data_IF_147368800585
#
_entry.id   IF_147368800585
#
_cell.length_a   1.000
_cell.length_b   1.000
_cell.length_c   1.000
_cell.angle_alpha   90.00
_cell.angle_beta   90.00
_cell.angle_gamma   90.00
#
_symmetry.space_group_name_H-M   'P 1'
#
loop_
_entity.id
_entity.type
_entity.pdbx_description
1 polymer ?
#
# COMPACT_ATOMS: atom_id res chain seq x y z
N UNK A 1 -3.57 23.36 14.56
CA UNK A 1 -4.99 22.69 13.85
C UNK A 1 -5.73 22.51 14.62
N UNK A 2 -5.85 22.02 16.15
CA UNK A 2 -7.07 21.81 16.98
C UNK A 2 -7.76 23.35 17.24
N UNK A 3 -6.66 24.24 17.64
CA UNK A 3 -7.59 25.47 18.12
C UNK A 3 -8.54 26.36 16.38
N UNK A 4 -7.56 25.95 15.43
CA UNK A 4 -8.46 26.67 13.92
C UNK A 4 -9.32 25.56 13.92
N UNK A 5 -9.74 24.33 14.40
CA UNK A 5 -11.04 23.60 14.34
C UNK A 5 -10.56 23.04 12.78
N UNK A 6 -9.56 22.86 12.32
CA UNK A 6 -9.45 22.72 10.74
C UNK A 6 -8.00 22.20 10.34
N UNK A 7 -8.07 21.31 9.60
CA UNK A 7 -6.96 20.54 9.12
C UNK A 7 -6.97 19.39 8.79
N UNK A 8 -6.09 18.72 7.67
CA UNK A 8 -6.32 17.16 6.62
C UNK A 8 -4.50 16.57 7.32
N UNK A 9 -4.83 15.36 7.71
CA UNK A 9 -3.50 14.88 8.16
C UNK A 9 -3.65 13.65 6.93
N UNK A 10 -2.75 13.05 6.15
CA UNK A 10 -2.65 12.24 5.23
C UNK A 10 -1.57 11.33 5.28
N UNK A 11 -1.71 10.22 5.52
CA UNK A 11 -0.52 9.18 6.02
C UNK A 11 -0.57 8.05 4.98
N UNK A 12 0.57 7.91 4.50
CA UNK A 12 0.60 7.05 3.53
C UNK A 12 1.27 5.64 3.81
N UNK A 13 0.52 4.65 4.13
CA UNK A 13 0.54 2.95 4.61
C UNK A 13 1.16 2.39 3.56
N UNK A 14 0.17 1.28 2.99
CA UNK A 14 0.79 0.54 1.85
C UNK A 14 0.01 -0.43 2.46
N UNK A 15 -0.95 -1.20 1.00
CA UNK A 15 -1.65 -2.38 0.97
C UNK A 15 -1.07 -3.95 1.37
N UNK A 16 0.61 -3.78 1.99
CA UNK A 16 1.19 -4.77 3.17
C UNK A 16 0.87 -4.52 4.30
N UNK A 17 0.01 -3.81 4.62
CA UNK A 17 -0.22 -3.43 6.20
C UNK A 17 -1.12 -4.28 6.42
N UNK A 18 -1.86 -4.81 5.49
CA UNK A 18 -3.28 -5.68 5.55
C UNK A 18 -2.85 -7.46 5.29
N UNK A 19 -1.81 -7.26 4.71
CA UNK A 19 -1.46 -8.86 4.16
C UNK A 19 0.13 -9.31 4.44
N UNK A 20 0.57 -10.27 4.06
CA UNK A 20 1.61 -10.73 4.68
C UNK A 20 3.04 -11.24 3.17
N UNK A 21 3.56 -10.55 2.93
CA UNK A 21 4.30 -10.65 1.77
C UNK A 21 5.80 -10.88 2.20
N UNK A 22 6.31 -12.26 1.89
CA UNK A 22 7.88 -12.95 2.25
C UNK A 22 8.88 -11.60 1.79
N UNK A 23 9.92 -11.52 2.72
CA UNK A 23 10.96 -10.58 2.65
C UNK A 23 10.51 -8.92 2.63
N UNK A 24 9.35 -8.68 2.87
CA UNK A 24 8.72 -7.30 3.27
C UNK A 24 8.49 -7.12 4.84
N UNK A 25 9.05 -7.85 5.60
CA UNK A 25 8.57 -7.99 7.01
C UNK A 25 8.48 -6.81 7.94
N UNK A 26 9.24 -6.34 7.79
CA UNK A 26 9.69 -5.34 8.34
C UNK A 26 9.06 -3.79 7.68
N UNK A 27 9.22 -3.91 6.85
CA UNK A 27 8.47 -2.54 6.07
C UNK A 27 6.75 -3.03 5.75
N UNK A 28 6.04 -3.91 6.14
CA UNK A 28 4.76 -4.34 6.17
C UNK A 28 4.60 -3.93 7.64
N UNK A 29 5.18 -4.40 8.61
CA UNK A 29 5.14 -3.83 10.36
C UNK A 29 4.82 -2.43 10.46
N UNK A 30 6.04 -1.74 9.21
CA UNK A 30 6.11 -0.45 9.92
C UNK A 30 4.69 0.68 9.29
N UNK A 31 4.41 -0.11 7.80
CA UNK A 31 2.88 0.34 7.34
C UNK A 31 1.78 -0.22 8.03
N UNK A 32 1.66 -1.35 8.90
CA UNK A 32 0.92 -1.73 9.86
C UNK A 32 0.43 -0.40 10.63
N UNK A 33 2.31 -0.56 11.61
CA UNK A 33 2.14 0.50 12.59
C UNK A 33 0.87 2.15 12.36
N UNK A 34 1.98 2.39 10.93
CA UNK A 34 0.79 3.61 10.34
C UNK A 34 -0.71 3.65 10.19
N UNK A 35 -1.02 2.62 9.72
CA UNK A 35 -2.21 2.37 9.22
C UNK A 35 -2.89 2.81 10.62
N UNK A 36 -2.59 1.89 11.99
CA UNK A 36 -3.63 1.95 13.30
C UNK A 36 -3.55 3.19 14.03
N UNK A 37 -2.13 3.54 13.49
CA UNK A 37 -1.89 5.42 14.48
C UNK A 37 -2.58 6.05 13.94
N UNK A 38 -2.93 6.02 12.73
CA UNK A 38 -3.67 6.78 11.61
C UNK A 38 -5.44 7.09 12.08
N UNK A 39 -5.46 5.66 12.27
CA UNK A 39 -7.06 4.88 12.75
C UNK A 39 -7.09 5.64 13.99
N UNK A 40 -6.32 5.50 15.15
CA UNK A 40 -6.12 5.95 16.27
C UNK A 40 -6.59 7.69 16.45
N UNK A 41 -5.43 8.21 15.70
CA UNK A 41 -5.70 10.05 15.65
C UNK A 41 -6.81 9.99 14.93
N UNK A 42 -7.29 9.43 14.27
CA UNK A 42 -8.75 9.71 13.57
C UNK A 42 -9.57 9.99 14.64
N UNK A 43 -9.84 8.96 15.55
CA UNK A 43 -10.51 8.59 17.00
C UNK A 43 -10.58 9.95 17.60
N UNK A 44 -9.33 9.94 17.74
CA UNK A 44 -8.88 11.13 18.87
C UNK A 44 -9.05 12.97 18.77
N UNK A 45 -8.69 12.61 17.64
CA UNK A 45 -9.43 14.36 16.83
C UNK A 45 -10.68 14.48 16.02
N UNK A 46 -11.69 13.31 16.04
CA UNK A 46 -12.93 13.26 15.42
C UNK A 46 -13.39 14.96 15.54
N UNK A 47 -13.74 14.81 16.65
CA UNK A 47 -14.30 16.08 17.37
C UNK A 47 -13.36 17.82 17.36
N UNK A 48 -12.56 17.56 17.08
CA UNK A 48 -11.69 18.66 16.57
C UNK A 48 -11.76 19.32 15.40
N UNK A 49 -12.65 18.80 14.41
CA UNK A 49 -13.04 19.21 13.38
C UNK A 49 -10.91 18.51 12.55
N UNK A 50 -10.35 18.24 12.92
CA UNK A 50 -9.50 17.39 11.68
C UNK A 50 -9.26 16.29 11.39
N UNK A 51 -9.53 15.79 10.03
CA UNK A 51 -9.65 15.05 9.32
C UNK A 51 -8.06 14.24 9.26
N UNK A 52 -8.31 13.15 9.56
CA UNK A 52 -7.09 12.35 9.16
C UNK A 52 -7.64 10.72 8.26
N UNK A 53 -7.07 10.71 7.13
CA UNK A 53 -6.97 9.81 6.35
C UNK A 53 -5.73 8.88 5.81
N UNK A 54 -5.50 7.24 6.23
CA UNK A 54 -4.64 6.46 5.70
C UNK A 54 -4.99 6.01 4.22
N UNK A 55 -3.97 6.11 3.67
CA UNK A 55 -4.05 5.63 2.10
C UNK A 55 -3.11 4.50 2.20
N UNK A 56 -3.79 3.23 1.89
CA UNK A 56 -3.35 2.05 1.85
C UNK A 56 -2.58 1.74 0.11
N UNK A 57 -1.70 2.48 -0.74
CA UNK A 57 -1.48 2.05 -2.25
C UNK A 57 -1.14 1.04 -2.20
N UNK A 58 -1.05 0.20 -3.45
CA UNK A 58 -1.20 -0.70 -3.91
C UNK A 58 0.29 -0.67 -4.98
N UNK A 59 0.63 -1.26 -6.06
CA UNK A 59 1.33 -0.65 -6.80
C UNK A 59 1.27 0.48 -7.91
N UNK A 60 2.09 1.81 -7.35
CA UNK A 60 2.07 2.68 -8.17
C UNK A 60 3.33 2.84 -9.15
N UNK A 61 3.08 3.73 -10.30
CA UNK A 61 4.25 3.74 -11.16
C UNK A 61 5.42 4.52 -10.97
N UNK A 62 6.44 4.63 -9.78
CA UNK A 62 7.08 5.00 -9.44
C UNK A 62 8.49 4.53 -9.00
N UNK A 63 9.39 5.80 -9.42
CA UNK A 63 11.22 5.13 -9.34
C UNK A 63 11.73 3.72 -8.37
N UNK A 64 10.57 4.05 -7.08
CA UNK A 64 10.61 3.19 -5.79
C UNK A 64 10.07 1.75 -6.38
N UNK A 65 9.24 1.82 -7.13
CA UNK A 65 8.80 0.67 -7.78
C UNK A 65 8.84 -0.54 -8.68
N UNK A 66 9.98 0.55 -9.72
CA UNK A 66 10.41 0.20 -11.27
C UNK A 66 9.21 -0.33 -12.03
N UNK A 67 7.59 -0.08 -11.84
CA UNK A 67 6.78 -1.15 -12.20
C UNK A 67 6.23 0.27 -13.64
N UNK A 68 5.77 -0.92 -14.83
CA UNK A 68 5.19 -0.12 -15.94
C UNK A 68 4.04 0.62 -15.28
N UNK A 69 3.56 1.40 -16.02
CA UNK A 69 2.39 1.89 -15.82
C UNK A 69 1.01 0.83 -16.56
N UNK A 70 -0.03 0.41 -15.81
CA UNK A 70 -1.37 0.00 -16.34
C UNK A 70 -2.25 0.33 -15.35
N UNK A 71 -3.17 -0.29 -15.60
CA UNK A 71 -4.31 -0.50 -14.88
C UNK A 71 -4.56 -0.57 -13.44
N UNK A 72 -4.08 -1.30 -13.16
CA UNK A 72 -3.49 -2.34 -12.00
C UNK A 72 -2.67 -1.02 -11.14
N UNK A 73 -2.24 -0.58 -12.20
CA UNK A 73 -0.62 0.44 -11.33
C UNK A 73 -0.28 1.91 -12.37
N UNK A 74 -1.46 2.85 -11.48
CA UNK A 74 -1.44 3.96 -12.36
C UNK A 74 -0.02 4.92 -11.75
N UNK A 75 -0.02 6.34 -12.63
CA UNK A 75 0.95 7.24 -12.38
C UNK A 75 0.73 7.81 -11.32
N UNK A 76 1.74 8.10 -10.36
CA UNK A 76 1.89 9.43 -9.58
C UNK A 76 0.36 9.99 -9.65
N UNK A 77 0.54 10.67 -11.11
CA UNK A 77 0.04 12.29 -11.88
C UNK A 77 -1.84 11.82 -11.47
N UNK A 78 -1.80 10.38 -11.91
CA UNK A 78 -3.70 10.37 -11.86
C UNK A 78 -3.96 9.74 -10.44
N UNK A 79 -2.88 9.30 -9.80
CA UNK A 79 -3.15 8.49 -7.81
C UNK A 79 -3.14 9.44 -7.34
N UNK A 80 -2.49 10.30 -7.37
CA UNK A 80 -2.50 11.50 -5.91
C UNK A 80 -4.10 12.35 -6.27
N UNK A 81 -4.74 12.72 -7.49
CA UNK A 81 -5.85 13.41 -7.75
C UNK A 81 -6.70 12.38 -7.26
N UNK A 82 -7.05 11.25 -7.23
CA UNK A 82 -7.64 9.95 -6.77
C UNK A 82 -8.12 10.22 -5.62
N UNK A 83 -6.78 10.08 -4.57
CA UNK A 83 -6.68 10.11 -3.28
C UNK A 83 -7.72 11.31 -2.69
N UNK A 84 -7.24 12.21 -2.98
CA UNK A 84 -7.11 13.82 -2.85
C UNK A 84 -8.75 13.87 -2.96
N UNK A 85 -9.63 13.47 -3.73
CA UNK A 85 -11.01 13.59 -3.84
C UNK A 85 -11.89 12.66 -2.81
N UNK A 86 -10.84 11.76 -2.09
CA UNK A 86 -11.49 10.81 -1.11
C UNK A 86 -11.41 11.41 0.10
N UNK A 87 -11.02 12.50 0.36
CA UNK A 87 -10.63 12.92 1.78
C UNK A 87 -12.03 13.64 1.96
N UNK A 88 -11.98 13.30 3.77
CA UNK A 88 -13.76 13.29 4.27
C UNK A 88 -14.57 12.42 4.13
N UNK A 89 -14.34 11.73 2.88
CA UNK A 89 -15.30 10.70 2.23
C UNK A 89 -14.69 9.34 3.10
N UNK A 90 -13.47 9.04 3.10
CA UNK A 90 -13.16 7.58 3.41
C UNK A 90 -11.83 7.99 4.44
N UNK A 91 -12.09 7.73 5.38
CA UNK A 91 -10.44 7.34 6.72
C UNK A 91 -9.55 6.66 6.50
N UNK A 92 -9.91 5.51 5.43
CA UNK A 92 -9.18 4.45 5.24
C UNK A 92 -9.53 4.38 4.08
N UNK A 93 -8.47 3.89 2.91
CA UNK A 93 -8.95 3.95 1.76
C UNK A 93 -7.43 3.23 0.59
N UNK A 94 -7.75 2.56 -0.68
CA UNK A 94 -6.74 2.07 -1.51
C UNK A 94 -6.53 3.39 -2.62
N UNK A 95 -7.08 4.11 -2.55
CA UNK A 95 -6.66 5.48 -2.76
C UNK A 95 -7.06 5.96 -4.29
N UNK A 96 -6.73 4.51 -5.57
CA UNK A 96 -7.68 4.52 -6.85
C UNK A 96 -8.35 3.63 -6.53
N UNK A 97 -9.36 3.65 -7.99
CA UNK A 97 -10.50 2.73 -7.56
C UNK A 97 -10.21 1.38 -8.02
N UNK A 98 -9.40 1.09 -8.88
CA UNK A 98 -8.84 -0.20 -9.19
C UNK A 98 -7.73 -0.75 -8.35
N UNK A 99 -7.38 0.10 -7.30
CA UNK A 99 -6.83 -0.39 -5.84
C UNK A 99 -7.90 -1.17 -5.55
N UNK A 100 -9.16 -0.16 -5.30
CA UNK A 100 -9.97 -0.85 -4.22
C UNK A 100 -10.90 -1.98 -4.79
N UNK A 101 -10.70 -2.10 -6.00
CA UNK A 101 -11.23 -3.64 -6.62
C UNK A 101 -10.67 -4.36 -6.26
N UNK A 102 -8.90 -4.81 -6.56
CA UNK A 102 -8.04 -5.02 -6.60
C UNK A 102 -7.92 -5.57 -5.12
N UNK A 103 -7.72 -4.55 -4.02
CA UNK A 103 -7.67 -5.06 -2.68
C UNK A 103 -8.94 -5.71 -2.16
N UNK A 104 -9.95 -5.53 -2.87
CA UNK A 104 -11.35 -6.20 -2.11
C UNK A 104 -11.09 -7.56 -2.46
N UNK A 105 -10.74 -7.47 -4.09
CA UNK A 105 -10.98 -9.45 -4.42
C UNK A 105 -9.48 -10.19 -3.78
N UNK A 106 -8.10 -9.65 -3.49
CA UNK A 106 -7.57 -10.07 -2.50
C UNK A 106 -7.85 -10.67 -1.19
N UNK A 107 -8.20 -9.37 -0.59
CA UNK A 107 -8.66 -9.93 0.47
C UNK A 107 -9.52 -10.25 1.19
N UNK A 108 -10.32 -11.00 0.19
CA UNK A 108 -11.44 -11.93 0.01
C UNK A 108 -10.98 -13.40 -0.28
N UNK A 109 -10.01 -13.67 -0.73
CA UNK A 109 -9.73 -14.84 -1.03
C UNK A 109 -8.62 -15.56 0.26
N UNK A 110 -8.84 -16.40 0.64
CA UNK A 110 -8.52 -17.08 1.52
C UNK A 110 -6.63 -17.26 2.11
N UNK A 111 -6.24 -16.22 3.03
CA UNK A 111 -4.63 -16.03 3.81
C UNK A 111 -4.09 -17.34 2.90
N UNK A 112 -4.04 -18.71 2.68
CA UNK A 112 -3.31 -19.63 2.81
C UNK A 112 -3.00 -20.08 0.60
N UNK A 113 -4.09 -19.22 -0.01
CA UNK A 113 -4.22 -18.79 -1.75
C UNK A 113 -2.70 -18.11 -1.60
N UNK A 114 -3.50 -16.56 -0.79
CA UNK A 114 -2.27 -15.60 -1.03
C UNK A 114 -1.08 -16.02 -0.48
N UNK A 115 -0.48 -16.48 0.51
CA UNK A 115 0.37 -17.15 1.24
C UNK A 115 1.47 -18.02 -0.20
N UNK A 116 0.65 -18.84 -0.45
CA UNK A 116 1.16 -19.72 -1.71
C UNK A 116 1.37 -18.84 -2.45
N UNK A 117 0.85 -18.20 -3.40
CA UNK A 117 1.35 -17.20 -4.55
C UNK A 117 2.33 -16.57 -4.74
N UNK A 118 2.58 -15.74 -2.94
CA UNK A 118 3.39 -15.49 -2.65
C UNK A 118 4.68 -15.75 -2.76
N UNK A 119 4.85 -17.07 -1.87
CA UNK A 119 6.15 -17.92 -2.00
C UNK A 119 6.65 -18.33 -3.09
N UNK A 120 5.20 -18.37 -3.97
CA UNK A 120 5.74 -19.22 -5.57
C UNK A 120 6.63 -18.13 -6.33
N UNK A 121 5.84 -16.68 -6.30
CA UNK A 121 6.61 -15.73 -6.51
C UNK A 121 8.10 -15.62 -6.15
N UNK A 122 8.47 -15.11 -5.01
CA UNK A 122 9.81 -15.01 -4.17
C UNK A 122 10.59 -16.33 -4.78
N UNK A 123 10.34 -17.73 -4.86
CA UNK A 123 11.05 -18.80 -5.17
C UNK A 123 11.21 -18.54 -6.65
N UNK A 124 10.70 -18.11 -7.58
CA UNK A 124 10.74 -17.56 -9.29
C UNK A 124 11.94 -16.69 -8.79
N UNK A 125 11.90 -15.56 -8.28
CA UNK A 125 11.98 -14.55 -8.10
C UNK A 125 13.76 -14.67 -7.53
N UNK A 126 14.15 -15.87 -6.82
CA UNK A 126 15.32 -16.46 -6.00
C UNK A 126 16.40 -17.07 -7.09
N UNK A 127 15.61 -18.15 -7.81
CA UNK A 127 16.06 -19.05 -9.00
C UNK A 127 16.05 -17.81 -10.11
N UNK A 128 15.66 -17.29 -10.23
CA UNK A 128 16.49 -16.45 -12.04
C UNK A 128 17.47 -15.30 -11.07
N UNK A 129 17.50 -14.96 -9.61
CA UNK A 129 18.44 -14.21 -9.52
C UNK A 129 19.83 -14.70 -9.34
N UNK A 130 19.57 -15.88 -9.09
CA UNK A 130 20.94 -17.29 -8.59
C UNK A 130 21.34 -17.90 -10.00
N UNK A 131 20.79 -17.49 -11.09
CA UNK A 131 21.08 -17.82 -11.95
C UNK A 131 22.00 -16.98 -12.73
N UNK A 132 21.18 -15.72 -12.90
CA UNK A 132 21.86 -14.69 -13.49
C UNK A 132 23.27 -13.93 -12.77
N UNK A 133 23.23 -14.78 -11.40
CA UNK A 133 24.93 -14.75 -10.86
C UNK A 133 26.11 -15.51 -11.13
N UNK A 134 24.79 -16.55 -11.36
CA UNK A 134 26.19 -17.62 -12.02
C UNK A 134 26.92 -17.54 -13.46
N UNK A 135 25.98 -16.91 -14.36
CA UNK A 135 26.05 -16.69 -15.96
C UNK A 135 27.26 -15.58 -15.17
N UNK A 136 27.77 -14.45 -14.65
CA UNK A 136 28.52 -13.64 -14.35
C UNK A 136 29.51 -13.72 -13.87
N UNK A 137 29.87 -15.20 -13.09
CA UNK A 137 31.25 -15.90 -12.48
C UNK A 137 31.26 -16.44 -13.82
N UNK A 138 30.96 -17.06 -14.95
CA UNK A 138 31.53 -17.79 -15.41
C UNK A 138 32.04 -16.90 -17.39
N UNK A 139 32.23 -15.97 -17.08
CA UNK A 139 32.56 -14.94 -17.98
C UNK A 139 33.35 -13.91 -16.92
#
# INVERSE_FOLDING_TARGET
MVERKKGVIINVASFAATTFFPLTGTYAATKACMDKFSESLQIEYADKGIIVQCVLPLFVATKMSGMKTTLFCPTPDDYVPSVLKKVGVAKRCFGYWAHELQGFIILSLPRWLITRSALDAVSRHQKISSQTTNEKKEK
#
